data_IF_505042982997
#
_entry.id   IF_505042982997
#
_cell.length_a   1.000
_cell.length_b   1.000
_cell.length_c   1.000
_cell.angle_alpha   90.00
_cell.angle_beta   90.00
_cell.angle_gamma   90.00
#
_symmetry.space_group_name_H-M   'P 1'
#
loop_
_entity.id
_entity.type
_entity.pdbx_description
1 polymer ?
#
# COMPACT_ATOMS: atom_id res chain seq x y z
N UNK A 1 -4.24 14.01 -0.68
CA UNK A 1 -3.75 12.53 -1.21
C UNK A 1 -2.66 12.02 -1.75
N UNK A 2 -1.89 11.70 -0.97
CA UNK A 2 -0.35 11.73 -1.86
C UNK A 2 0.11 10.18 -1.66
N UNK A 3 0.26 9.51 -2.92
CA UNK A 3 0.60 8.23 -3.50
C UNK A 3 2.10 7.87 -3.37
N UNK A 4 2.46 7.18 -3.10
CA UNK A 4 3.50 6.72 -2.76
C UNK A 4 3.73 5.32 -3.48
N UNK A 5 4.77 5.32 -4.75
CA UNK A 5 4.56 3.92 -5.26
C UNK A 5 5.82 3.19 -4.56
N UNK A 6 5.93 1.48 -4.52
CA UNK A 6 6.67 0.90 -3.94
C UNK A 6 8.27 0.84 -5.00
N UNK A 7 9.34 0.75 -4.00
CA UNK A 7 10.19 0.69 -4.76
C UNK A 7 10.75 -0.78 -5.56
N UNK A 8 9.79 -1.76 -6.18
CA UNK A 8 9.74 -3.28 -6.21
C UNK A 8 9.14 -2.90 -7.92
N UNK A 9 8.62 -1.68 -8.41
CA UNK A 9 7.78 -1.14 -9.67
C UNK A 9 8.96 -0.93 -9.85
N UNK A 10 8.26 -1.61 -11.64
CA UNK A 10 9.90 -1.91 -13.23
C UNK A 10 9.32 -0.35 -13.68
N UNK A 11 10.12 -0.38 -14.43
CA UNK A 11 10.18 1.31 -15.25
C UNK A 11 8.77 0.68 -16.41
N UNK A 12 7.93 -0.18 -16.81
CA UNK A 12 7.00 -0.29 -17.62
C UNK A 12 5.64 0.52 -17.58
N UNK A 13 5.87 1.65 -16.64
CA UNK A 13 4.48 2.16 -16.27
C UNK A 13 3.99 1.83 -15.30
N UNK A 14 3.82 0.25 -14.66
CA UNK A 14 3.12 -0.25 -13.93
C UNK A 14 3.49 -0.53 -12.73
N UNK A 15 2.84 0.79 -11.83
CA UNK A 15 3.58 0.89 -10.35
C UNK A 15 3.15 -0.47 -9.31
N UNK A 16 3.36 -1.74 -9.68
CA UNK A 16 3.00 -3.26 -9.22
C UNK A 16 1.74 -2.50 -7.48
N UNK A 17 2.35 -1.52 -6.91
CA UNK A 17 1.67 -1.10 -5.70
C UNK A 17 2.02 0.22 -5.37
N UNK A 18 0.66 0.98 -5.06
CA UNK A 18 0.80 2.21 -4.95
C UNK A 18 -0.14 2.56 -3.03
N UNK A 19 0.25 3.21 -2.20
CA UNK A 19 -0.01 3.99 -0.77
C UNK A 19 -0.40 5.29 -0.53
N UNK A 20 -1.34 5.80 -0.11
CA UNK A 20 -1.78 6.94 0.36
C UNK A 20 -2.36 6.69 1.22
N UNK A 21 -1.85 7.79 2.37
CA UNK A 21 -2.08 7.80 4.09
C UNK A 21 -2.65 9.17 4.49
N UNK A 22 -3.62 8.81 4.93
CA UNK A 22 -4.64 10.03 5.42
C UNK A 22 -4.80 10.45 6.87
N UNK A 23 -5.02 11.24 7.61
CA UNK A 23 -5.73 10.74 9.03
C UNK A 23 -6.65 9.51 9.58
N UNK A 24 -7.52 9.24 8.47
CA UNK A 24 -8.84 8.42 8.87
C UNK A 24 -8.89 7.41 7.83
N UNK A 25 -7.60 7.37 6.77
CA UNK A 25 -8.01 6.24 5.75
C UNK A 25 -6.71 6.01 5.10
N UNK A 26 -6.12 4.45 4.99
CA UNK A 26 -5.19 4.15 3.81
C UNK A 26 -5.55 3.82 3.07
N UNK A 27 -5.59 4.55 1.16
CA UNK A 27 -5.81 4.06 0.21
C UNK A 27 -4.71 2.55 -0.24
N UNK A 28 -4.97 1.74 -0.54
CA UNK A 28 -4.01 0.80 -1.39
C UNK A 28 -4.48 0.48 -2.73
N UNK A 29 -3.55 0.72 -3.90
CA UNK A 29 -4.34 0.28 -5.10
C UNK A 29 -2.89 -0.20 -5.66
N UNK A 30 -3.19 -1.38 -6.54
CA UNK A 30 -2.73 -2.46 -7.63
C UNK A 30 -2.83 -1.43 -8.88
N UNK A 31 -1.88 -1.10 -9.51
CA UNK A 31 -2.23 -0.50 -10.85
C UNK A 31 -2.67 -1.15 -12.33
N UNK A 32 -2.78 -2.64 -11.67
CA UNK A 32 -3.48 -3.69 -12.47
C UNK A 32 -4.88 -4.28 -12.26
N UNK A 33 -5.09 -3.39 -10.97
CA UNK A 33 -6.67 -4.29 -10.71
C UNK A 33 -7.37 -2.53 -10.57
N UNK A 34 -8.68 -2.96 -10.37
CA UNK A 34 -9.61 -1.61 -10.94
C UNK A 34 -10.27 -1.59 -9.19
N UNK A 35 -9.83 -0.80 -8.89
CA UNK A 35 -10.11 0.25 -7.53
C UNK A 35 -9.51 0.58 -6.20
N UNK A 36 -9.64 0.37 -5.23
CA UNK A 36 -8.90 0.52 -3.56
C UNK A 36 -9.70 0.13 -2.79
N UNK A 37 -8.19 -0.73 -2.18
CA UNK A 37 -8.19 -1.42 -1.31
C UNK A 37 -8.47 -0.22 0.06
N UNK A 38 -9.45 0.15 0.84
CA UNK A 38 -9.60 1.09 1.97
C UNK A 38 -9.61 0.51 3.13
N UNK A 39 -8.34 0.61 4.21
CA UNK A 39 -8.24 0.12 5.38
C UNK A 39 -8.49 1.41 6.11
N UNK A 40 -8.53 1.17 7.33
CA UNK A 40 -8.45 2.30 8.77
C UNK A 40 -6.60 2.08 8.92
N UNK A 41 -5.64 3.13 9.36
CA UNK A 41 -4.44 3.14 9.71
C UNK A 41 -4.35 2.09 10.72
N UNK A 42 -4.78 1.94 11.71
CA UNK A 42 -4.84 0.94 12.62
C UNK A 42 -4.37 -0.15 12.22
N UNK A 43 -5.15 -0.75 11.25
CA UNK A 43 -5.84 -2.34 10.80
C UNK A 43 -3.93 -2.07 10.06
N UNK A 44 -3.79 -1.36 9.30
CA UNK A 44 -2.59 -1.14 7.91
C UNK A 44 -1.23 -1.35 9.18
N UNK A 45 -1.31 -0.57 10.00
CA UNK A 45 0.26 -0.18 11.09
C UNK A 45 0.30 -1.74 11.83
N UNK A 46 -0.88 -2.47 12.12
CA UNK A 46 -1.02 -4.40 12.77
C UNK A 46 -0.45 -5.03 11.75
N UNK A 47 -1.25 -4.79 10.30
CA UNK A 47 -0.33 -5.94 9.26
C UNK A 47 1.23 -5.42 8.91
N UNK A 48 1.51 -4.46 8.75
CA UNK A 48 3.19 -3.94 8.49
C UNK A 48 3.48 -4.53 9.76
N UNK A 49 3.60 -4.59 10.98
CA UNK A 49 4.26 -4.77 12.37
C UNK A 49 4.06 -6.75 12.05
N UNK A 50 3.01 -7.20 11.66
CA UNK A 50 3.02 -8.56 12.07
C UNK A 50 3.96 -9.22 10.87
N UNK A 51 4.22 -8.09 9.28
CA UNK A 51 5.25 -8.92 8.39
C UNK A 51 6.62 -8.56 9.00
N UNK A 52 7.00 -8.11 10.05
CA UNK A 52 8.41 -7.56 10.24
C UNK A 52 9.01 -8.26 11.48
N UNK A 53 7.88 -9.10 11.78
CA UNK A 53 8.10 -10.50 13.25
C UNK A 53 8.80 -11.75 11.74
N UNK A 54 7.80 -12.04 10.84
CA UNK A 54 8.34 -13.36 9.76
C UNK A 54 9.63 -13.08 9.35
N UNK A 55 10.69 -13.59 9.57
CA UNK A 55 12.10 -13.84 8.78
C UNK A 55 11.85 -13.86 7.45
N UNK A 56 12.88 -13.55 6.54
CA UNK A 56 12.77 -12.98 5.25
C UNK A 56 13.15 -14.09 4.70
#
# INVERSE_FOLDING_TARGET
MEFRKSSFSGPEGNNCVEIARTATVVAIQDSKADGFFLVTPEAFDTFRTALSVVPR
#
